data_IF_084233431269
#
_entry.id   IF_084233431269
#
_cell.length_a   1.000
_cell.length_b   1.000
_cell.length_c   1.000
_cell.angle_alpha   90.00
_cell.angle_beta   90.00
_cell.angle_gamma   90.00
#
_symmetry.space_group_name_H-M   'P 1'
#
loop_
_entity.id
_entity.type
_entity.pdbx_description
1 polymer ?
#
# COMPACT_ATOMS: atom_id res chain seq x y z
N UNK A 1 22.45 15.67 4.23
CA UNK A 1 23.19 14.26 5.22
C UNK A 1 23.44 13.46 4.07
N UNK A 2 24.41 12.32 4.24
CA UNK A 2 24.76 11.51 4.10
C UNK A 2 23.77 10.58 3.43
N UNK A 3 24.49 9.88 2.27
CA UNK A 3 23.34 8.85 1.39
C UNK A 3 23.07 7.69 2.67
N UNK A 4 22.23 7.03 2.07
CA UNK A 4 21.70 5.76 3.08
C UNK A 4 21.08 4.83 2.43
N UNK A 5 21.44 3.80 2.80
CA UNK A 5 20.74 2.11 2.09
C UNK A 5 19.65 1.84 2.84
N UNK A 6 18.68 1.77 2.12
CA UNK A 6 17.22 1.61 2.45
C UNK A 6 17.15 0.11 1.30
N UNK A 7 16.78 -1.20 2.66
CA UNK A 7 16.39 -2.25 1.80
C UNK A 7 14.92 -2.26 1.76
N UNK A 8 14.13 -2.68 0.48
CA UNK A 8 12.97 -2.88 -0.08
C UNK A 8 12.77 -4.04 -0.24
N UNK A 9 11.89 -4.66 0.20
CA UNK A 9 11.11 -6.04 0.67
C UNK A 9 9.60 -5.93 -0.25
N UNK A 10 9.49 -6.82 -0.81
CA UNK A 10 8.20 -6.34 -1.99
C UNK A 10 8.58 -5.67 -2.99
N UNK A 11 9.81 -5.60 -3.17
CA UNK A 11 10.55 -4.38 -4.53
C UNK A 11 9.93 -4.17 -5.81
N UNK A 12 9.64 -5.36 -6.15
CA UNK A 12 8.71 -5.29 -7.26
C UNK A 12 7.08 -5.42 -7.46
N UNK A 13 7.07 -5.12 -6.35
CA UNK A 13 5.32 -4.65 -5.98
C UNK A 13 5.07 -3.54 -6.54
N UNK A 14 3.66 -2.94 -6.54
CA UNK A 14 2.94 -1.96 -6.64
C UNK A 14 3.67 -0.83 -5.70
N UNK A 15 3.85 -0.94 -4.49
CA UNK A 15 4.53 0.36 -3.36
C UNK A 15 5.88 0.10 -3.42
N UNK A 16 6.82 -1.18 -3.45
CA UNK A 16 7.93 -1.44 -3.76
C UNK A 16 8.24 -0.64 -5.17
N UNK A 17 8.12 -0.56 -6.11
CA UNK A 17 8.86 0.01 -6.86
C UNK A 17 8.79 1.08 -6.67
N UNK A 18 7.80 2.32 -6.69
CA UNK A 18 7.82 3.61 -6.02
C UNK A 18 8.95 3.94 -5.09
N UNK A 19 8.53 3.17 -4.08
CA UNK A 19 9.86 3.65 -3.40
C UNK A 19 11.45 3.15 -3.81
N UNK A 20 11.46 2.27 -4.70
CA UNK A 20 13.24 2.09 -5.27
C UNK A 20 12.73 3.62 -6.21
N UNK A 21 12.40 3.48 -6.75
CA UNK A 21 12.67 4.96 -7.26
C UNK A 21 12.93 6.26 -7.06
N UNK A 22 11.75 6.52 -5.77
CA UNK A 22 12.11 8.12 -4.86
C UNK A 22 13.22 7.87 -4.57
N UNK A 23 13.59 6.58 -3.76
CA UNK A 23 14.46 6.60 -2.84
C UNK A 23 15.82 6.89 -4.00
N UNK A 24 16.01 6.25 -4.46
CA UNK A 24 17.34 6.30 -6.02
C UNK A 24 17.69 7.89 -6.22
N UNK A 25 16.51 8.28 -6.36
CA UNK A 25 15.86 9.90 -6.93
C UNK A 25 16.49 11.11 -5.83
N UNK A 26 15.97 10.56 -4.40
CA UNK A 26 16.45 11.48 -3.38
C UNK A 26 18.08 11.23 -3.40
N UNK A 27 18.84 10.52 -3.99
CA UNK A 27 20.23 9.83 -3.76
C UNK A 27 20.33 9.10 -2.78
N UNK A 28 20.39 8.54 -2.28
CA UNK A 28 19.53 6.99 -1.46
C UNK A 28 20.34 5.82 -1.91
N UNK A 29 20.93 4.81 -1.60
CA UNK A 29 21.11 3.53 -2.07
C UNK A 29 19.92 2.94 -1.98
N UNK A 30 19.86 1.56 -2.65
CA UNK A 30 18.95 0.98 -3.04
C UNK A 30 19.07 -0.84 -3.16
N UNK A 31 18.36 -1.42 -2.12
CA UNK A 31 19.00 -2.63 -2.06
C UNK A 31 17.78 -3.49 -2.49
N UNK A 32 17.17 -4.04 -3.40
CA UNK A 32 15.64 -4.52 -3.72
C UNK A 32 16.06 -6.08 -3.43
N UNK A 33 15.05 -6.48 -2.30
CA UNK A 33 14.92 -7.55 -1.84
C UNK A 33 14.33 -8.48 -2.70
N UNK A 34 14.55 -9.50 -3.72
CA UNK A 34 13.46 -10.02 -4.89
C UNK A 34 14.25 -11.55 -4.31
N UNK A 35 13.05 -12.26 -4.90
CA UNK A 35 12.92 -13.93 -4.96
C UNK A 35 13.67 -14.72 -5.81
N UNK A 36 13.09 -13.93 -7.37
CA UNK A 36 13.83 -14.19 -8.97
C UNK A 36 14.70 -12.84 -9.39
N UNK A 37 15.92 -13.03 -9.39
CA UNK A 37 16.75 -11.84 -9.90
C UNK A 37 16.76 -11.78 -11.32
N UNK A 38 16.63 -12.83 -12.00
CA UNK A 38 16.33 -12.56 -13.25
C UNK A 38 14.65 -12.22 -14.03
N UNK A 39 13.60 -12.20 -13.17
CA UNK A 39 12.33 -11.63 -13.45
C UNK A 39 12.74 -10.23 -14.11
N UNK A 40 11.80 -10.40 -15.09
CA UNK A 40 11.68 -8.92 -15.75
C UNK A 40 11.90 -7.69 -14.78
N UNK A 41 10.59 -7.67 -13.97
CA UNK A 41 10.47 -6.64 -12.80
C UNK A 41 12.07 -5.89 -12.02
N UNK A 42 12.92 -7.52 -11.71
CA UNK A 42 13.88 -7.59 -10.88
C UNK A 42 15.04 -6.66 -11.43
N UNK A 43 15.33 -7.38 -12.94
CA UNK A 43 16.22 -6.32 -14.17
C UNK A 43 15.84 -5.01 -14.58
N UNK A 44 14.73 -4.62 -14.57
CA UNK A 44 13.97 -2.98 -14.30
C UNK A 44 15.24 -2.72 -12.93
N UNK A 45 14.60 -3.28 -12.14
CA UNK A 45 14.47 -2.22 -10.62
C UNK A 45 16.88 -2.26 -10.90
N UNK A 46 17.15 -3.30 -11.43
CA UNK A 46 18.63 -2.99 -11.32
C UNK A 46 19.26 -1.93 -12.79
N UNK A 47 18.52 -1.94 -13.47
CA UNK A 47 19.13 -0.87 -14.43
C UNK A 47 18.23 0.27 -13.99
N UNK A 48 17.62 0.78 -13.06
CA UNK A 48 16.93 2.01 -12.48
C UNK A 48 18.29 1.86 -11.08
N UNK A 49 19.28 1.35 -11.49
CA UNK A 49 20.43 1.39 -10.02
C UNK A 49 20.02 0.12 -9.13
N UNK A 50 18.93 -0.18 -8.44
CA UNK A 50 18.65 -0.60 -7.34
C UNK A 50 19.89 -1.82 -7.44
N UNK A 51 20.60 -2.07 -6.28
CA UNK A 51 21.15 -3.36 -6.06
C UNK A 51 20.54 -4.40 -6.11
N UNK A 52 20.39 -5.48 -6.79
CA UNK A 52 20.01 -6.84 -5.79
C UNK A 52 20.23 -7.75 -5.30
N UNK A 53 19.23 -8.22 -3.92
CA UNK A 53 19.35 -9.03 -3.29
C UNK A 53 18.67 -10.10 -3.53
N UNK A 54 19.01 -11.38 -3.53
CA UNK A 54 18.62 -12.34 -3.50
C UNK A 54 18.24 -13.17 -2.16
N UNK A 55 16.66 -13.39 -1.74
CA UNK A 55 16.53 -14.00 -0.63
C UNK A 55 14.58 -14.44 -1.04
N UNK A 56 14.18 -15.26 0.53
CA UNK A 56 12.79 -15.55 0.68
C UNK A 56 12.86 -14.92 2.12
N UNK A 57 11.65 -14.76 2.17
CA UNK A 57 10.68 -14.21 3.10
C UNK A 57 10.24 -15.76 4.00
N UNK A 58 10.35 -16.80 3.67
CA UNK A 58 10.58 -18.18 4.39
C UNK A 58 11.71 -18.30 4.86
N UNK A 59 12.78 -17.75 4.12
CA UNK A 59 14.25 -17.95 4.93
C UNK A 59 14.38 -16.81 5.83
N UNK A 60 14.49 -16.91 6.92
CA UNK A 60 15.23 -16.22 7.85
C UNK A 60 16.33 -15.54 7.73
N UNK A 61 17.67 -16.59 7.41
CA UNK A 61 18.86 -16.10 7.16
C UNK A 61 18.66 -15.33 5.85
N UNK A 62 18.60 -15.48 4.83
CA UNK A 62 18.12 -14.72 3.84
C UNK A 62 17.92 -13.54 4.40
N UNK A 63 16.92 -13.30 4.78
CA UNK A 63 16.81 -11.85 5.71
C UNK A 63 17.41 -10.96 6.56
N UNK A 64 18.22 -12.04 7.38
CA UNK A 64 19.56 -11.53 8.49
C UNK A 64 20.22 -11.32 7.45
N UNK A 65 21.43 -11.47 6.31
CA UNK A 65 21.58 -11.39 5.41
C UNK A 65 21.22 -10.07 4.62
N UNK A 66 20.39 -9.64 4.12
CA UNK A 66 19.54 -8.64 3.64
C UNK A 66 19.66 -7.29 4.78
N UNK A 67 19.80 -7.30 5.70
CA UNK A 67 19.53 -6.41 6.60
C UNK A 67 20.51 -5.86 7.01
N UNK A 68 22.02 -6.34 6.72
CA UNK A 68 23.52 -5.88 7.21
C UNK A 68 24.10 -4.78 5.95
N UNK A 69 24.49 -4.20 7.07
CA UNK A 69 24.79 -2.83 6.44
C UNK A 69 23.67 -1.70 5.47
N UNK A 70 22.44 -1.96 5.91
CA UNK A 70 21.30 -1.32 5.51
C UNK A 70 21.00 -0.16 6.48
N UNK A 71 20.59 1.40 6.63
CA UNK A 71 20.10 2.07 7.33
C UNK A 71 18.48 2.03 7.87
N UNK A 72 17.69 1.74 6.71
CA UNK A 72 16.19 1.50 6.87
C UNK A 72 15.89 0.72 5.90
N UNK A 73 14.50 -0.35 6.33
CA UNK A 73 14.00 -1.21 5.97
C UNK A 73 12.50 -0.67 5.58
N UNK A 74 11.81 -1.10 3.93
CA UNK A 74 10.85 -0.65 3.90
C UNK A 74 10.40 -2.12 3.71
N UNK A 75 8.80 -2.60 4.02
CA UNK A 75 8.08 -3.47 3.77
C UNK A 75 6.88 -3.30 3.75
N UNK A 76 5.78 -4.44 3.19
CA UNK A 76 4.40 -3.97 3.52
C UNK A 76 4.27 -5.68 3.54
N UNK A 77 2.34 -5.66 4.51
CA UNK A 77 2.30 -6.99 4.32
C UNK A 77 2.33 -8.49 3.13
N UNK A 78 2.06 -8.60 3.02
CA UNK A 78 2.28 -9.98 1.78
C UNK A 78 0.45 -10.69 1.79
N UNK A 79 -0.16 -11.11 1.25
CA UNK A 79 -1.29 -11.04 0.72
C UNK A 79 -0.91 -12.78 0.44
N UNK A 80 -0.86 -13.68 0.56
CA UNK A 80 -0.69 -14.82 -0.05
C UNK A 80 -2.12 -15.64 -0.13
N UNK A 81 -3.21 -15.46 0.92
CA UNK A 81 -4.28 -15.87 0.99
C UNK A 81 -3.61 -16.57 2.44
N UNK A 82 -3.23 -17.18 2.64
CA UNK A 82 -2.11 -18.05 4.34
C UNK A 82 -2.44 -17.23 4.96
N UNK A 83 -3.12 -16.92 6.22
CA UNK A 83 -2.76 -15.87 6.89
C UNK A 83 -2.10 -15.97 7.74
N UNK A 84 -1.71 -16.96 8.82
CA UNK A 84 -0.82 -17.51 9.68
C UNK A 84 1.11 -17.79 8.34
N UNK A 85 0.88 -17.83 7.57
CA UNK A 85 2.10 -18.07 7.12
C UNK A 85 2.46 -16.61 6.51
N UNK A 86 1.29 -16.04 6.32
CA UNK A 86 1.43 -14.43 5.91
C UNK A 86 2.10 -13.57 7.03
N UNK A 87 1.47 -13.89 8.35
CA UNK A 87 1.85 -13.08 9.52
C UNK A 87 3.39 -13.74 9.75
N UNK A 88 3.47 -14.72 9.83
CA UNK A 88 5.00 -15.47 10.43
C UNK A 88 6.02 -15.01 9.17
N UNK A 89 5.60 -14.23 7.81
CA UNK A 89 6.86 -13.80 7.00
C UNK A 89 7.28 -12.46 7.21
N UNK A 90 6.15 -11.88 7.75
CA UNK A 90 6.18 -10.23 8.46
C UNK A 90 6.90 -10.49 9.91
N UNK A 91 6.80 -11.50 10.79
CA UNK A 91 7.59 -11.31 11.77
C UNK A 91 8.83 -12.15 11.71
N UNK A 92 9.10 -12.53 10.58
CA UNK A 92 10.74 -12.79 9.94
C UNK A 92 11.54 -11.86 9.63
N UNK A 93 10.75 -10.17 8.92
CA UNK A 93 11.22 -9.19 8.33
C UNK A 93 11.63 -8.88 9.66
N UNK A 94 10.58 -8.47 10.30
CA UNK A 94 10.79 -8.01 12.06
C UNK A 94 11.87 -8.39 12.69
N UNK A 95 12.21 -9.83 12.83
CA UNK A 95 13.21 -10.46 13.37
C UNK A 95 14.65 -10.12 13.00
N UNK A 96 14.96 -10.31 11.30
CA UNK A 96 15.81 -10.06 11.13
C UNK A 96 15.91 -8.26 11.41
N UNK A 97 15.48 -7.16 11.37
CA UNK A 97 15.17 -5.76 11.19
C UNK A 97 15.79 -5.54 12.51
N UNK A 98 15.36 -6.41 14.01
CA UNK A 98 15.91 -6.15 15.24
C UNK A 98 16.91 -6.90 15.43
N UNK A 99 17.30 -7.78 14.96
CA UNK A 99 18.97 -8.80 15.19
C UNK A 99 19.73 -7.66 14.18
N UNK A 100 19.83 -6.64 12.89
CA UNK A 100 20.71 -5.91 12.41
C UNK A 100 21.58 -5.20 13.17
N UNK A 101 22.87 -5.01 13.45
CA UNK A 101 23.22 -3.52 14.42
C UNK A 101 22.97 -2.32 13.61
N UNK A 102 22.91 -2.10 11.91
CA UNK A 102 22.89 -1.17 11.44
C UNK A 102 21.89 -0.33 11.33
N UNK A 103 20.82 -1.27 11.12
CA UNK A 103 19.08 -0.96 10.63
C UNK A 103 18.65 -0.13 11.78
N UNK A 104 18.27 1.41 11.47
CA UNK A 104 17.96 2.11 12.60
C UNK A 104 16.31 2.51 12.43
N UNK A 105 15.79 2.61 10.84
CA UNK A 105 14.61 2.79 10.72
C UNK A 105 13.91 1.50 10.15
N UNK A 106 12.78 1.39 10.72
CA UNK A 106 11.99 0.75 9.82
C UNK A 106 10.16 1.31 9.74
N UNK A 107 10.44 1.08 8.36
CA UNK A 107 9.17 1.71 7.64
C UNK A 107 8.16 0.45 6.57
N UNK A 108 7.31 0.62 7.37
CA UNK A 108 5.93 -0.40 6.96
C UNK A 108 4.53 0.31 6.39
N UNK A 109 4.15 -0.04 5.21
CA UNK A 109 3.19 0.12 4.66
C UNK A 109 1.83 -0.62 4.97
N UNK A 110 0.97 0.14 5.64
CA UNK A 110 -0.56 -0.56 6.02
C UNK A 110 -1.54 -0.36 4.97
N UNK A 111 -2.62 0.65 5.93
CA UNK A 111 -3.59 1.13 4.99
C UNK A 111 -4.65 2.47 5.87
N UNK A 112 -4.89 3.48 4.99
CA UNK A 112 -6.21 4.01 6.38
C UNK A 112 -7.00 3.40 7.15
N UNK A 113 -7.17 4.31 8.08
CA UNK A 113 -7.60 3.86 9.19
C UNK A 113 -7.54 2.67 10.20
N UNK A 114 -6.51 2.17 9.67
CA UNK A 114 -5.45 0.95 10.63
C UNK A 114 -5.15 1.20 11.96
N UNK A 115 -5.68 0.66 13.02
CA UNK A 115 -5.78 0.48 14.68
C UNK A 115 -6.71 1.73 14.90
N UNK A 116 -8.03 2.10 14.16
CA UNK A 116 -9.18 2.60 14.98
C UNK A 116 -10.51 1.79 14.39
N UNK A 117 -10.51 0.24 14.36
CA UNK A 117 -11.60 -0.75 14.21
C UNK A 117 -12.54 -0.34 14.95
N UNK A 118 -12.59 -0.25 16.30
CA UNK A 118 -13.51 -0.38 17.52
C UNK A 118 -14.47 0.79 16.75
N UNK A 119 -13.94 1.64 15.79
CA UNK A 119 -15.01 2.69 15.45
C UNK A 119 -15.82 2.50 14.35
N UNK A 120 -15.67 1.09 13.60
CA UNK A 120 -16.04 0.54 12.19
C UNK A 120 -17.66 -0.12 12.58
N UNK A 121 -18.79 0.03 11.78
CA UNK A 121 -19.69 -0.50 12.01
C UNK A 121 -19.71 -1.97 12.75
N UNK A 122 -20.43 -2.62 13.56
CA UNK A 122 -20.48 -3.52 13.95
C UNK A 122 -19.65 -4.31 14.25
N UNK A 123 -18.23 -3.61 14.03
CA UNK A 123 -17.26 -4.24 14.91
C UNK A 123 -17.32 -5.14 16.19
N UNK A 124 -18.32 -4.65 17.42
CA UNK A 124 -18.66 -5.15 18.51
C UNK A 124 -19.45 -6.50 18.33
N UNK A 125 -20.16 -6.84 18.06
CA UNK A 125 -19.88 -8.20 16.96
C UNK A 125 -19.49 -9.16 17.39
N UNK A 126 -18.32 -9.40 17.21
CA UNK A 126 -17.17 -10.21 16.61
C UNK A 126 -17.35 -10.79 15.42
N UNK A 127 -18.28 -10.36 14.39
CA UNK A 127 -17.94 -11.39 13.07
C UNK A 127 -18.06 -9.96 12.47
N UNK A 128 -17.51 -8.86 12.29
CA UNK A 128 -17.20 -7.90 11.14
C UNK A 128 -16.73 -8.18 10.00
N UNK A 129 -16.90 -8.54 9.02
CA UNK A 129 -16.56 -9.10 7.55
C UNK A 129 -15.08 -9.02 7.62
N UNK A 130 -13.80 -7.89 7.50
CA UNK A 130 -13.05 -7.62 7.26
C UNK A 130 -12.05 -7.74 8.89
N UNK A 131 -12.32 -8.31 9.70
CA UNK A 131 -11.73 -8.09 11.46
C UNK A 131 -10.61 -9.01 11.21
N UNK A 132 -10.08 -10.01 10.73
CA UNK A 132 -8.90 -10.21 10.31
C UNK A 132 -7.82 -8.98 9.49
N UNK A 133 -8.48 -8.70 8.63
CA UNK A 133 -7.60 -7.87 7.69
C UNK A 133 -7.14 -6.74 9.03
N UNK A 134 -8.30 -5.95 9.64
CA UNK A 134 -7.49 -5.14 9.84
C UNK A 134 -6.93 -5.33 11.27
N UNK A 135 -6.99 -6.56 12.14
CA UNK A 135 -6.31 -7.08 13.23
C UNK A 135 -5.11 -7.43 12.68
N UNK A 136 -4.75 -7.89 11.95
CA UNK A 136 -3.91 -7.82 10.92
C UNK A 136 -2.63 -6.83 10.83
N UNK A 137 -3.06 -5.86 10.27
CA UNK A 137 -2.48 -4.34 9.84
C UNK A 137 -2.48 -4.09 10.88
N UNK A 138 -2.79 -3.98 12.16
CA UNK A 138 -2.45 -3.19 13.28
C UNK A 138 -1.62 -3.97 14.74
N UNK A 139 -1.62 -5.18 14.40
CA UNK A 139 -0.59 -6.06 15.14
C UNK A 139 0.50 -6.07 14.55
N UNK A 140 0.53 -5.94 13.61
CA UNK A 140 1.84 -5.25 12.30
C UNK A 140 2.63 -4.16 12.60
N UNK A 141 1.77 -3.08 13.14
CA UNK A 141 2.02 -1.83 13.38
C UNK A 141 2.36 -1.86 14.75
N UNK A 142 1.88 -1.97 15.31
CA UNK A 142 2.15 -2.72 17.20
C UNK A 142 3.86 -3.09 17.30
N UNK A 143 3.68 -3.98 16.34
CA UNK A 143 5.33 -4.88 16.18
C UNK A 143 6.32 -4.53 15.64
N UNK A 144 5.66 -3.51 14.42
CA UNK A 144 6.77 -2.62 14.57
C UNK A 144 7.57 -1.71 15.10
N UNK A 145 6.43 -0.48 16.30
CA UNK A 145 6.59 0.31 17.05
C UNK A 145 7.53 -0.59 18.30
N UNK A 146 6.95 -1.43 18.61
CA UNK A 146 7.87 -2.12 20.01
C UNK A 146 9.40 -2.96 19.68
N UNK A 147 9.11 -3.24 18.24
CA UNK A 147 10.50 -3.28 17.88
C UNK A 147 11.65 -2.59 17.29
N UNK A 148 11.09 -1.29 16.71
CA UNK A 148 11.90 0.03 16.75
C UNK A 148 12.33 0.68 17.93
N UNK A 149 11.35 0.80 18.69
CA UNK A 149 11.43 1.88 20.26
C UNK A 149 12.58 0.81 21.53
N UNK A 150 12.37 -0.80 20.89
CA UNK A 150 13.59 -1.17 21.84
C UNK A 150 14.71 -1.19 21.63
N UNK A 151 14.81 -0.34 20.37
CA UNK A 151 16.57 -0.17 20.35
C UNK A 151 17.29 1.14 20.44
N UNK A 152 18.19 1.52 20.74
CA UNK A 152 18.61 2.66 20.94
C UNK A 152 18.94 3.42 19.59
N UNK A 153 18.43 4.46 19.72
CA UNK A 153 18.17 5.73 18.16
C UNK A 153 17.55 4.63 17.01
N UNK A 154 16.09 3.62 17.51
CA UNK A 154 15.73 3.36 16.53
C UNK A 154 14.61 3.88 16.08
N UNK A 155 13.91 3.96 15.45
CA UNK A 155 12.91 5.10 14.84
C UNK A 155 11.80 3.78 13.76
N UNK A 156 10.54 4.39 13.80
CA UNK A 156 9.77 3.75 13.40
C UNK A 156 8.54 5.01 12.20
N UNK A 157 8.26 4.23 10.76
CA UNK A 157 7.37 5.32 10.35
C UNK A 157 6.64 4.12 9.56
N UNK A 158 4.81 4.85 9.98
CA UNK A 158 4.33 3.99 9.16
C UNK A 158 3.52 4.94 8.11
N UNK A 159 2.98 4.31 7.00
CA UNK A 159 2.63 4.88 5.55
C UNK A 159 1.39 4.01 5.68
N UNK A 160 0.28 5.02 5.51
CA UNK A 160 -1.03 4.60 5.53
C UNK A 160 -1.71 4.82 4.16
N UNK A 161 -1.78 4.07 3.21
CA UNK A 161 -2.32 4.53 1.57
C UNK A 161 -3.90 4.92 1.97
N UNK A 162 -4.44 5.22 0.90
CA UNK A 162 -5.86 5.37 0.57
C UNK A 162 -5.70 4.09 -0.45
N UNK A 163 -7.04 3.87 -0.86
CA UNK A 163 -7.31 2.76 -2.14
C UNK A 163 -6.35 3.09 -3.34
N UNK A 164 -6.21 2.09 -4.10
CA UNK A 164 -5.08 2.41 -4.91
C UNK A 164 -5.15 2.61 -6.10
N UNK A 165 -5.20 3.66 -6.87
CA UNK A 165 -5.05 3.62 -8.49
C UNK A 165 -4.75 2.32 -9.51
N UNK A 166 -4.04 1.73 -8.86
CA UNK A 166 -3.54 0.24 -9.59
C UNK A 166 -4.58 -0.85 -9.70
N UNK A 167 -5.59 -0.46 -8.82
CA UNK A 167 -7.12 -1.43 -8.43
C UNK A 167 -7.78 -1.54 -10.22
N UNK A 168 -7.76 -0.05 -11.05
CA UNK A 168 -7.46 -0.07 -12.16
C UNK A 168 -7.10 -0.91 -13.43
N UNK A 169 -6.04 -1.60 -12.91
CA UNK A 169 -5.30 -1.95 -14.05
C UNK A 169 -5.21 -3.71 -14.13
N UNK A 170 -5.14 -4.16 -14.97
CA UNK A 170 -5.02 -5.77 -15.14
C UNK A 170 -3.72 -6.33 -14.11
N UNK A 171 -3.78 -7.94 -13.65
CA UNK A 171 -4.95 -8.06 -13.34
C UNK A 171 -6.11 -7.90 -12.18
N UNK A 172 -5.85 -6.53 -11.58
CA UNK A 172 -6.81 -6.27 -10.19
C UNK A 172 -7.81 -5.73 -10.71
N UNK A 173 -7.78 -4.87 -11.49
CA UNK A 173 -8.95 -4.27 -12.21
C UNK A 173 -9.73 -6.00 -12.78
N UNK A 174 -10.02 -6.69 -13.14
CA UNK A 174 -10.29 -7.85 -13.82
C UNK A 174 -11.55 -8.53 -12.70
N UNK A 175 -10.67 -8.40 -11.38
CA UNK A 175 -11.04 -8.93 -10.30
C UNK A 175 -12.14 -8.38 -9.68
N UNK A 176 -11.97 -6.42 -9.66
CA UNK A 176 -12.73 -5.83 -8.71
C UNK A 176 -13.90 -5.26 -9.62
N UNK A 177 -13.64 -5.31 -11.09
CA UNK A 177 -14.78 -4.71 -12.25
C UNK A 177 -14.75 -5.39 -13.36
N UNK A 178 -15.32 -7.14 -13.17
CA UNK A 178 -15.17 -7.91 -14.02
C UNK A 178 -16.04 -7.64 -15.81
N UNK A 179 -17.05 -6.92 -15.28
CA UNK A 179 -17.79 -6.10 -16.49
C UNK A 179 -16.90 -5.21 -17.23
N UNK A 180 -15.87 -4.39 -16.89
CA UNK A 180 -15.40 -3.23 -17.44
C UNK A 180 -14.86 -3.46 -18.68
N UNK A 181 -14.28 -4.34 -19.07
CA UNK A 181 -13.79 -4.89 -20.18
C UNK A 181 -14.51 -5.16 -21.57
N UNK A 182 -15.38 -5.84 -21.33
CA UNK A 182 -16.37 -5.42 -22.40
C UNK A 182 -17.33 -4.58 -22.57
N UNK A 183 -18.27 -4.27 -21.51
CA UNK A 183 -19.23 -3.13 -21.25
C UNK A 183 -19.11 -2.04 -20.75
N UNK A 184 -17.90 -1.27 -20.27
CA UNK A 184 -17.19 -0.58 -19.95
C UNK A 184 -17.95 0.18 -18.53
N UNK A 185 -18.30 -0.93 -18.08
CA UNK A 185 -19.27 -1.29 -16.39
C UNK A 185 -18.70 -0.92 -15.20
N UNK A 186 -18.34 -0.03 -14.38
CA UNK A 186 -17.90 -0.91 -12.83
C UNK A 186 -18.71 -1.25 -12.68
N UNK A 187 -19.32 -2.58 -12.34
CA UNK A 187 -20.21 -2.89 -11.71
C UNK A 187 -19.23 -3.17 -9.97
N UNK A 188 -20.31 -2.92 -9.18
CA UNK A 188 -19.37 -2.28 -7.82
C UNK A 188 -20.38 -3.07 -6.81
N UNK A 189 -19.43 -3.09 -5.26
CA UNK A 189 -20.38 -3.26 -4.34
C UNK A 189 -20.86 -2.27 -3.31
N UNK A 190 -20.32 -1.32 -3.39
CA UNK A 190 -20.28 0.13 -3.07
C UNK A 190 -21.58 0.60 -3.04
N UNK A 191 -21.87 1.59 -2.19
CA UNK A 191 -23.02 2.28 -2.12
C UNK A 191 -23.06 3.86 -3.37
N UNK A 192 -24.16 4.03 -3.80
CA UNK A 192 -24.30 5.42 -4.76
C UNK A 192 -23.40 6.77 -3.40
N UNK A 193 -22.83 7.48 -3.87
CA UNK A 193 -21.71 8.37 -2.84
C UNK A 193 -21.08 7.77 -2.52
N UNK A 194 -20.33 6.87 -2.21
CA UNK A 194 -19.58 6.65 -1.13
C UNK A 194 -18.34 7.25 -2.06
N UNK A 195 -17.54 7.97 -1.09
CA UNK A 195 -16.06 8.07 -1.41
C UNK A 195 -14.87 7.56 -0.76
N UNK A 196 -13.91 7.78 -1.79
CA UNK A 196 -13.00 6.63 -1.86
C UNK A 196 -11.98 7.75 -1.85
N UNK A 197 -10.63 7.59 -0.95
CA UNK A 197 -9.57 8.54 -0.92
C UNK A 197 -8.41 7.67 -1.77
N UNK A 198 -8.11 8.05 -3.12
CA UNK A 198 -7.54 7.65 -4.05
C UNK A 198 -6.40 8.39 -3.53
N UNK A 199 -5.18 7.23 -4.06
CA UNK A 199 -3.57 7.34 -4.26
C UNK A 199 -2.98 6.26 -5.37
N UNK A 200 -1.81 6.89 -5.95
CA UNK A 200 -1.23 6.11 -6.79
C UNK A 200 0.16 5.49 -5.73
N UNK A 201 0.15 3.97 -5.57
CA UNK A 201 0.86 3.06 -4.59
C UNK A 201 2.39 3.41 -4.44
N UNK A 202 2.67 4.36 -6.07
CA UNK A 202 4.22 4.55 -6.22
C UNK A 202 4.30 5.58 -4.95
N UNK A 203 3.28 6.87 -4.82
CA UNK A 203 3.82 7.75 -4.34
C UNK A 203 3.88 7.21 -2.73
N UNK A 204 3.74 5.69 -2.16
CA UNK A 204 4.08 5.34 -1.21
C UNK A 204 5.76 5.82 -0.69
N UNK A 205 6.36 5.88 -2.13
CA UNK A 205 7.86 5.94 -2.19
C UNK A 205 8.38 7.68 -1.61
N UNK A 206 7.41 8.07 -2.03
CA UNK A 206 7.92 10.12 -1.23
C UNK A 206 7.97 9.40 -0.03
N UNK A 207 7.19 9.34 0.91
CA UNK A 207 7.10 9.31 2.23
C UNK A 207 7.90 8.64 2.94
N UNK A 208 8.14 6.78 2.06
CA UNK A 208 9.27 6.34 2.48
C UNK A 208 10.93 7.27 2.35
N UNK A 209 11.62 7.83 0.94
CA UNK A 209 12.60 8.86 1.13
C UNK A 209 12.27 9.46 1.48
N UNK A 210 11.37 10.58 1.80
CA UNK A 210 10.97 11.96 2.82
C UNK A 210 11.09 10.94 4.67
N UNK A 211 11.39 9.91 4.65
CA UNK A 211 11.51 9.39 6.56
C UNK A 211 13.00 9.16 6.91
N UNK A 212 13.22 8.42 5.54
CA UNK A 212 14.92 8.27 5.76
C UNK A 212 15.99 9.60 5.58
N UNK A 213 15.18 10.69 4.64
CA UNK A 213 16.31 12.09 4.74
C UNK A 213 16.02 13.09 5.79
N UNK A 214 14.67 12.85 6.64
CA UNK A 214 13.77 13.62 7.41
C UNK A 214 13.67 13.14 8.73
N UNK A 215 14.22 12.56 9.43
CA UNK A 215 14.02 11.35 10.36
C UNK A 215 12.90 12.30 11.56
N UNK A 216 13.75 13.07 11.54
CA UNK A 216 13.05 13.75 12.80
C UNK A 216 12.01 14.39 12.68
N UNK A 217 11.47 14.47 11.18
CA UNK A 217 9.81 15.05 10.89
C UNK A 217 8.86 13.72 10.93
N UNK A 218 9.35 12.75 10.20
CA UNK A 218 8.64 11.42 10.10
C UNK A 218 9.14 10.24 11.46
N UNK A 219 9.72 10.57 11.73
CA UNK A 219 10.16 9.43 12.88
C UNK A 219 9.18 9.08 14.02
N UNK A 220 8.44 8.01 14.85
CA UNK A 220 7.73 7.83 15.63
C UNK A 220 5.95 8.18 14.56
N UNK A 221 6.15 8.44 13.45
CA UNK A 221 4.79 8.40 13.01
C UNK A 221 3.99 7.99 11.75
N UNK A 222 3.05 7.97 11.92
CA UNK A 222 1.85 7.09 10.77
C UNK A 222 1.85 8.34 10.11
N UNK A 223 1.68 8.21 8.73
CA UNK A 223 1.19 8.93 7.44
C UNK A 223 0.35 8.55 6.35
N UNK A 224 -0.67 9.06 6.32
CA UNK A 224 -1.82 9.17 5.82
C UNK A 224 -1.28 9.70 4.53
N UNK A 225 -1.79 8.74 3.36
CA UNK A 225 -1.52 9.11 1.43
C UNK A 225 -2.75 8.62 1.14
N UNK A 226 -3.02 10.41 0.32
CA UNK A 226 -4.15 10.17 -0.36
C UNK A 226 -4.40 11.55 -1.13
N UNK A 227 -3.93 11.43 -2.51
CA UNK A 227 -4.08 12.80 -3.32
C UNK A 227 -5.84 13.81 -3.71
N UNK A 228 -6.57 12.55 -3.51
CA UNK A 228 -7.85 13.29 -4.05
C UNK A 228 -8.97 12.21 -3.76
N UNK A 229 -10.15 12.81 -2.92
CA UNK A 229 -11.39 11.83 -2.50
C UNK A 229 -12.40 12.02 -3.37
N UNK A 230 -12.94 10.96 -4.45
CA UNK A 230 -13.96 11.31 -5.57
C UNK A 230 -14.73 10.05 -5.47
N UNK A 231 -15.89 10.32 -5.39
CA UNK A 231 -17.19 8.87 -5.11
C UNK A 231 -16.92 8.08 -6.69
N UNK A 232 -17.51 6.54 -6.59
CA UNK A 232 -17.37 6.10 -7.89
C UNK A 232 -17.89 6.80 -9.24
N UNK A 233 -18.88 7.23 -9.12
CA UNK A 233 -19.45 7.84 -10.53
C UNK A 233 -18.27 8.75 -10.78
N UNK A 234 -17.91 9.71 -10.10
CA UNK A 234 -17.04 10.97 -9.93
C UNK A 234 -15.47 9.73 -11.14
N UNK A 235 -15.04 8.99 -10.25
CA UNK A 235 -14.24 8.25 -10.70
C UNK A 235 -14.41 7.75 -12.47
N UNK A 236 -15.39 7.47 -12.63
CA UNK A 236 -16.06 6.59 -13.69
C UNK A 236 -16.37 7.46 -15.09
N UNK A 237 -16.30 9.09 -14.36
CA UNK A 237 -16.57 10.42 -15.09
C UNK A 237 -15.33 10.48 -15.77
N UNK A 238 -14.24 10.45 -14.19
CA UNK A 238 -12.30 10.70 -14.85
C UNK A 238 -11.84 9.02 -15.67
N UNK A 239 -12.20 8.58 -15.59
CA UNK A 239 -11.70 7.10 -17.11
C UNK A 239 -12.57 7.19 -18.28
N UNK A 240 -13.70 8.07 -18.21
CA UNK A 240 -14.18 8.19 -19.49
C UNK A 240 -13.72 9.08 -20.15
N UNK A 241 -13.35 10.35 -19.42
CA UNK A 241 -12.48 11.48 -20.17
C UNK A 241 -11.01 10.83 -20.86
N UNK A 242 -10.49 9.66 -20.16
CA UNK A 242 -9.25 9.50 -20.72
C UNK A 242 -9.35 8.40 -21.37
N UNK A 243 -10.26 7.24 -21.95
CA UNK A 243 -10.72 5.80 -22.79
C UNK A 243 -11.60 6.57 -23.75
N UNK A 244 -12.11 7.65 -24.06
CA UNK A 244 -12.65 8.23 -24.85
C UNK A 244 -14.10 7.87 -25.10
N UNK A 245 -14.66 7.18 -24.52
CA UNK A 245 -16.00 6.71 -23.99
C UNK A 245 -17.02 6.27 -22.79
N UNK A 246 -18.37 6.47 -22.71
CA UNK A 246 -18.84 6.62 -21.34
C UNK A 246 -18.72 5.61 -20.49
N UNK A 247 -18.01 5.54 -19.14
CA UNK A 247 -18.10 4.52 -18.73
C UNK A 247 -19.07 4.69 -17.39
N UNK A 248 -20.16 3.37 -17.24
CA UNK A 248 -21.55 3.83 -16.19
C UNK A 248 -20.79 3.12 -14.97
N UNK A 249 -21.94 3.39 -14.27
CA UNK A 249 -21.41 2.40 -12.73
C UNK A 249 -22.72 1.40 -12.67
N UNK A 250 -22.90 0.47 -12.08
CA UNK A 250 -24.02 -0.32 -11.57
C UNK A 250 -23.30 -0.71 -9.99
N UNK A 251 -24.31 -0.09 -9.38
CA UNK A 251 -24.41 -0.60 -7.93
C UNK A 251 -25.23 -2.12 -7.72
N UNK A 252 -24.32 -2.93 -7.33
CA UNK A 252 -24.96 -4.05 -6.56
C UNK A 252 -25.95 -4.04 -5.42
N UNK A 253 -26.95 -4.64 -5.73
CA UNK A 253 -28.09 -4.46 -4.08
C UNK A 253 -27.11 -5.20 -3.33
N UNK A 254 -28.24 -4.65 -2.24
CA UNK A 254 -27.49 -5.08 -0.89
C UNK A 254 -27.84 -6.52 -0.44
N UNK A 255 -28.52 -7.05 -1.04
CA UNK A 255 -28.96 -8.54 -0.58
C UNK A 255 -27.90 -9.07 -1.24
N UNK A 256 -27.59 -9.00 -2.49
CA UNK A 256 -26.61 -9.24 -3.33
C UNK A 256 -25.07 -9.56 -2.77
N UNK A 257 -24.53 -7.99 -2.07
CA UNK A 257 -23.51 -7.78 -1.40
C UNK A 257 -23.33 -8.33 -0.50
N UNK A 258 -24.49 -8.81 0.39
CA UNK A 258 -24.56 -9.13 1.35
C UNK A 258 -24.75 -11.04 1.47
N UNK A 259 -24.69 -11.55 0.62
CA UNK A 259 -24.61 -12.81 0.18
C UNK A 259 -23.06 -12.99 -0.37
N UNK A 260 -22.39 -12.35 -0.85
CA UNK A 260 -20.95 -12.22 -1.53
C UNK A 260 -20.33 -12.37 -0.27
N UNK A 261 -20.55 -10.94 0.55
CA UNK A 261 -19.99 -11.06 1.95
C UNK A 261 -19.86 -12.46 3.10
N UNK A 262 -21.41 -12.81 2.87
CA UNK A 262 -21.60 -14.51 3.69
C UNK A 262 -20.41 -15.66 2.80
N UNK A 263 -20.31 -15.55 1.65
CA UNK A 263 -19.13 -16.31 0.83
C UNK A 263 -18.03 -15.70 1.10
N UNK A 264 -17.31 -15.04 1.37
CA UNK A 264 -15.81 -14.60 1.70
C UNK A 264 -15.37 -13.38 0.86
N UNK A 265 -16.38 -13.07 -0.14
CA UNK A 265 -15.52 -12.45 -0.82
C UNK A 265 -15.02 -10.50 -0.56
N UNK A 266 -13.81 -10.68 -0.12
CA UNK A 266 -12.94 -9.85 -0.19
C UNK A 266 -13.02 -8.48 -0.42
N UNK A 267 -13.64 -7.90 -2.00
CA UNK A 267 -14.31 -7.40 -2.33
C UNK A 267 -15.33 -6.36 -2.03
N UNK A 268 -16.33 -7.14 -1.91
CA UNK A 268 -17.24 -7.10 -1.28
C UNK A 268 -17.37 -6.68 -0.18
N UNK A 269 -16.70 -7.17 0.45
CA UNK A 269 -16.47 -6.67 2.38
C UNK A 269 -15.93 -5.86 2.53
N UNK A 270 -15.04 -4.94 1.82
CA UNK A 270 -13.78 -3.86 1.59
C UNK A 270 -14.50 -2.77 1.09
N UNK A 271 -15.91 -3.28 0.00
CA UNK A 271 -16.55 -2.46 -0.42
C UNK A 271 -17.81 -1.64 0.34
N UNK A 272 -18.17 -2.84 1.09
CA UNK A 272 -19.23 -2.19 2.78
C UNK A 272 -18.29 -1.33 3.45
N UNK A 273 -17.65 -1.74 4.12
CA UNK A 273 -16.69 -1.09 4.68
C UNK A 273 -16.46 0.11 4.33
N UNK A 274 -16.11 0.51 3.16
CA UNK A 274 -15.53 2.21 2.57
C UNK A 274 -16.90 2.57 2.52
N UNK A 275 -18.18 2.22 2.36
CA UNK A 275 -19.19 3.05 2.57
C UNK A 275 -19.35 3.22 4.04
N UNK A 276 -19.52 2.46 4.87
CA UNK A 276 -19.99 3.13 6.49
C UNK A 276 -18.50 3.60 7.44
N UNK A 277 -17.29 3.52 6.69
CA UNK A 277 -16.43 4.26 7.46
C UNK A 277 -15.90 5.05 6.18
N UNK A 278 -16.00 6.49 6.21
CA UNK A 278 -15.91 7.84 5.78
C UNK A 278 -14.15 7.77 5.85
N UNK A 279 -13.71 7.40 4.89
CA UNK A 279 -12.11 8.10 4.50
C UNK A 279 -11.51 9.71 3.98
N UNK A 280 -12.57 10.33 4.16
CA UNK A 280 -12.67 11.51 3.35
C UNK A 280 -11.51 12.54 3.82
N UNK A 281 -10.90 12.50 5.58
CA UNK A 281 -10.14 13.13 6.10
C UNK A 281 -8.57 12.71 5.88
N UNK A 282 -8.17 11.54 5.50
CA UNK A 282 -7.14 10.96 4.68
C UNK A 282 -6.08 12.33 4.06
N UNK A 283 -6.60 13.22 2.87
CA UNK A 283 -6.12 13.54 1.99
C UNK A 283 -5.89 15.23 3.03
N UNK A 284 -6.83 15.08 3.85
CA UNK A 284 -6.81 16.58 4.64
C UNK A 284 -5.03 16.30 5.80
N UNK A 285 -5.22 15.06 6.02
CA UNK A 285 -3.96 14.56 7.07
C UNK A 285 -3.15 14.77 6.12
N UNK A 286 -3.11 13.90 4.71
CA UNK A 286 -2.06 13.20 4.34
C UNK A 286 -1.37 15.03 3.60
N UNK A 287 -2.00 16.11 3.68
CA UNK A 287 -1.52 17.32 3.44
C UNK A 287 -0.73 17.83 4.49
N UNK A 288 -1.76 17.83 5.33
CA UNK A 288 -0.96 18.41 6.84
C UNK A 288 0.54 17.84 7.15
N UNK A 289 0.44 16.45 6.97
CA UNK A 289 1.90 15.82 7.52
C UNK A 289 2.62 15.95 6.28
N UNK A 290 2.52 15.99 4.37
CA UNK A 290 3.60 16.02 3.93
C UNK A 290 3.95 17.61 3.55
N UNK A 291 3.08 18.01 3.89
CA UNK A 291 3.35 19.51 3.46
C UNK A 291 3.52 20.28 2.31
N UNK A 292 4.83 20.66 1.74
CA UNK A 292 4.78 20.74 0.53
C UNK A 292 5.56 19.49 -0.51
N UNK A 293 5.60 18.17 0.48
CA UNK A 293 5.85 16.78 -0.95
C UNK A 293 4.35 16.78 -1.00
N UNK A 294 3.47 17.27 -0.96
CA UNK A 294 2.04 16.59 -1.30
C UNK A 294 2.08 16.53 -2.52
N UNK A 295 2.34 18.32 -3.09
CA UNK A 295 2.85 18.46 -4.25
C UNK A 295 3.00 17.82 -5.19
N UNK A 296 3.89 16.48 -4.60
CA UNK A 296 4.97 15.69 -5.58
C UNK A 296 3.65 14.12 -5.70
N UNK A 297 2.34 14.27 -5.39
CA UNK A 297 1.73 13.00 -5.42
C UNK A 297 1.09 12.95 -6.68
N UNK A 298 1.08 11.88 -7.23
CA UNK A 298 0.38 11.50 -8.48
C UNK A 298 -1.04 11.97 -8.06
N UNK A 299 -1.83 12.85 -8.93
CA UNK A 299 -2.54 13.28 -9.52
C UNK A 299 -3.45 11.93 -10.06
N UNK A 300 -4.83 11.93 -9.97
CA UNK A 300 -5.86 10.66 -10.60
C UNK A 300 -5.65 11.09 -11.95
N UNK A 301 -5.98 11.98 -12.58
CA UNK A 301 -5.99 12.31 -13.85
C UNK A 301 -4.59 11.81 -14.13
N UNK A 302 -3.12 12.37 -13.99
CA UNK A 302 -2.00 11.90 -14.28
C UNK A 302 -1.87 10.53 -14.50
N UNK A 303 -2.39 9.92 -12.96
CA UNK A 303 -2.54 8.47 -13.47
C UNK A 303 -3.09 7.60 -14.37
N UNK A 304 -4.26 7.80 -14.35
CA UNK A 304 -4.83 7.26 -15.63
C UNK A 304 -4.95 8.26 -16.75
N UNK A 305 -4.65 8.68 -17.10
CA UNK A 305 -3.31 9.35 -18.87
C UNK A 305 -2.32 8.87 -18.99
N UNK A 306 -1.78 8.22 -17.82
CA UNK A 306 -0.37 7.79 -18.37
C UNK A 306 -0.50 5.80 -18.45
N UNK A 307 -1.82 5.81 -17.74
CA UNK A 307 -2.35 4.70 -18.14
C UNK A 307 -3.13 4.06 -19.13
N UNK A 308 -3.48 4.78 -19.77
CA UNK A 308 -4.83 4.61 -20.83
C UNK A 308 -5.09 3.42 -21.36
N UNK A 309 -3.86 3.00 -22.05
CA UNK A 309 -3.38 1.51 -22.83
C UNK A 309 -3.72 0.61 -21.98
N UNK A 310 -3.40 0.08 -20.34
CA UNK A 310 -3.47 -1.14 -19.64
C UNK A 310 -4.63 -0.51 -18.86
N UNK A 311 -5.74 0.53 -18.83
CA UNK A 311 -6.83 0.55 -18.54
C UNK A 311 -7.76 -0.28 -19.45
N UNK A 312 -7.44 0.24 -20.72
CA UNK A 312 -8.50 -0.14 -22.09
C UNK A 312 -7.87 -1.74 -22.69
N UNK A 313 -6.97 -2.23 -21.87
CA UNK A 313 -6.74 -4.00 -22.95
C UNK A 313 -7.28 -4.63 -21.50
#
# INVERSE_FOLDING_TARGET
>A
MSPKTILVIGATGNQGRGVVQHSLSAGHSVSAFVRNPASSAAVQLAEQGATLVTGDLDDLESLRNATQNVDAVFFTEVQTGKPEADFQRMENIILAAKESSTLSHIILGTALKTGQHELFPGWESGAHPMKEYWLNKHALENRVREVAEAKEGGRWTIVRPGHFLQNLLPPVRDFMFPAFKEERVLRVAYRPGTELPLVDARDVGIVVAAAVKEPERFANKAVDVAVEVVTVEQLAGKIGKVVGEEVKVEFLDDEVVDGMIKEGHLGAASSRWADEVPGGDGVSNCREQLGTLAEGLTSVDAFLKENEKEILA
#
